data_IF_199120698106
#
_entry.id   IF_199120698106
#
_cell.length_a   1.000
_cell.length_b   1.000
_cell.length_c   1.000
_cell.angle_alpha   90.00
_cell.angle_beta   90.00
_cell.angle_gamma   90.00
#
_symmetry.space_group_name_H-M   'P 1'
#
loop_
_entity.id
_entity.type
_entity.pdbx_description
1 polymer ?
#
# COMPACT_ATOMS: atom_id res chain seq x y z
N UNK A 1 9.87 -43.98 -12.56
CA UNK A 1 10.95 -43.99 -12.08
C UNK A 1 10.74 -42.42 -12.63
N UNK A 2 10.68 -41.05 -12.05
CA UNK A 2 10.26 -39.91 -12.28
C UNK A 2 11.07 -38.87 -11.17
N UNK A 3 11.98 -39.31 -10.56
CA UNK A 3 12.40 -38.49 -9.35
C UNK A 3 13.71 -37.62 -9.11
N UNK A 4 13.94 -37.39 -10.29
CA UNK A 4 15.46 -36.92 -10.95
C UNK A 4 15.48 -35.35 -11.79
N UNK A 5 14.62 -34.57 -12.17
CA UNK A 5 14.62 -34.16 -13.00
C UNK A 5 14.15 -32.37 -12.19
N UNK A 6 14.33 -32.43 -10.85
CA UNK A 6 13.93 -31.20 -9.94
C UNK A 6 14.94 -30.79 -9.78
N UNK A 7 16.02 -29.88 -9.80
CA UNK A 7 16.87 -29.16 -9.58
C UNK A 7 16.31 -28.07 -8.49
N UNK A 8 16.73 -28.32 -7.19
CA UNK A 8 16.22 -27.23 -5.93
C UNK A 8 16.35 -25.63 -6.51
N UNK A 9 15.55 -24.73 -6.64
CA UNK A 9 15.99 -23.51 -7.04
C UNK A 9 15.83 -22.91 -8.72
N UNK A 10 15.80 -24.28 -9.43
CA UNK A 10 15.82 -24.16 -10.75
C UNK A 10 14.27 -23.50 -11.35
N UNK A 11 13.67 -23.77 -10.57
CA UNK A 11 11.58 -23.67 -10.68
C UNK A 11 11.88 -22.05 -11.48
N UNK A 12 10.72 -21.79 -12.37
CA UNK A 12 10.57 -20.79 -13.22
C UNK A 12 9.68 -19.76 -11.97
N UNK A 13 9.94 -18.81 -10.95
CA UNK A 13 9.52 -17.66 -10.42
C UNK A 13 9.15 -16.32 -10.93
N UNK A 14 9.36 -16.66 -12.21
CA UNK A 14 9.02 -15.19 -12.86
C UNK A 14 7.33 -14.74 -12.08
N UNK A 15 6.02 -15.37 -12.61
CA UNK A 15 4.80 -15.39 -11.92
C UNK A 15 4.63 -15.32 -10.64
N UNK A 16 5.41 -15.58 -9.97
CA UNK A 16 5.56 -15.36 -8.23
C UNK A 16 6.14 -14.01 -7.56
N UNK A 17 7.30 -13.26 -8.47
CA UNK A 17 7.69 -12.48 -8.75
C UNK A 17 7.05 -10.92 -9.35
N UNK A 18 6.09 -11.55 -10.32
CA UNK A 18 5.07 -10.10 -10.59
C UNK A 18 4.44 -10.05 -9.86
N UNK A 19 3.25 -11.15 -8.94
CA UNK A 19 2.46 -11.12 -8.42
C UNK A 19 3.11 -10.59 -6.81
N UNK A 20 4.03 -10.96 -6.48
CA UNK A 20 4.68 -9.90 -5.41
C UNK A 20 4.83 -8.63 -5.62
N UNK A 21 5.25 -8.35 -6.63
CA UNK A 21 5.42 -7.36 -6.81
C UNK A 21 4.06 -6.38 -7.15
N UNK A 22 2.72 -6.57 -7.88
CA UNK A 22 1.72 -6.48 -7.99
C UNK A 22 1.13 -5.69 -6.53
N UNK A 23 1.55 -7.03 -5.66
CA UNK A 23 0.45 -7.13 -3.88
C UNK A 23 1.75 -5.64 -3.47
N UNK A 24 2.57 -5.98 -3.43
CA UNK A 24 3.74 -4.63 -2.96
C UNK A 24 3.17 -3.29 -3.55
N UNK A 25 2.90 -3.02 -4.91
CA UNK A 25 2.45 -1.73 -5.55
C UNK A 25 1.24 -1.47 -5.11
N UNK A 26 0.08 -2.07 -4.98
CA UNK A 26 -1.48 -1.70 -4.37
C UNK A 26 -1.36 -1.68 -3.20
N UNK A 27 -0.81 -2.65 -2.48
CA UNK A 27 -1.09 -2.27 -0.68
C UNK A 27 -0.09 -1.17 -0.38
N UNK A 28 1.45 -1.04 -1.00
CA UNK A 28 1.99 -0.38 0.24
C UNK A 28 1.82 1.03 -0.20
N UNK A 29 1.59 1.23 -2.13
CA UNK A 29 1.92 2.31 -2.51
C UNK A 29 0.51 3.35 -2.45
N UNK A 30 -0.87 2.27 -1.94
CA UNK A 30 -2.15 3.49 -1.90
C UNK A 30 -2.55 2.76 -0.85
N UNK A 31 -2.40 1.36 -0.58
CA UNK A 31 -3.37 0.68 0.80
C UNK A 31 -2.61 1.31 2.29
N UNK A 32 -1.70 1.28 2.23
CA UNK A 32 -1.30 1.67 3.24
C UNK A 32 -1.35 3.47 3.42
N UNK A 33 -1.18 4.10 2.69
CA UNK A 33 -1.51 5.85 2.39
C UNK A 33 -3.22 5.58 2.90
N UNK A 34 -3.98 4.94 1.66
CA UNK A 34 -5.29 5.28 2.08
C UNK A 34 -6.25 4.73 3.44
N UNK A 35 -5.46 3.85 3.75
CA UNK A 35 -5.85 3.15 5.49
C UNK A 35 -5.29 4.63 6.65
N UNK A 36 -4.24 4.82 6.34
CA UNK A 36 -3.96 5.89 7.20
C UNK A 36 -5.09 7.38 6.91
N UNK A 37 -5.46 7.44 5.80
CA UNK A 37 -5.99 8.58 5.64
C UNK A 37 -7.41 8.47 6.02
N UNK A 38 -7.96 7.21 5.79
CA UNK A 38 -9.53 6.92 6.72
C UNK A 38 -8.67 6.81 7.69
N UNK A 39 -8.39 6.53 8.80
CA UNK A 39 -8.11 6.66 10.22
C UNK A 39 -8.00 7.83 10.62
N UNK A 40 -7.09 8.69 9.75
CA UNK A 40 -7.35 10.01 10.51
C UNK A 40 -8.47 11.04 10.35
N UNK A 41 -9.29 10.89 9.02
CA UNK A 41 -10.49 11.18 8.60
C UNK A 41 -11.63 11.04 10.01
N UNK A 42 -11.67 9.27 10.51
CA UNK A 42 -12.78 9.27 11.45
C UNK A 42 -12.08 9.42 13.13
N UNK A 43 -11.16 9.95 13.01
CA UNK A 43 -10.49 10.40 14.18
C UNK A 43 -10.49 11.67 14.14
N UNK A 44 -10.68 12.69 13.16
CA UNK A 44 -11.18 14.19 13.42
C UNK A 44 -12.28 14.08 13.03
N UNK A 45 -13.20 13.32 12.92
CA UNK A 45 -14.60 13.57 13.22
C UNK A 45 -14.97 13.04 14.60
N UNK A 46 -14.51 12.25 15.26
CA UNK A 46 -14.48 12.24 16.95
C UNK A 46 -14.17 13.08 17.43
N UNK A 47 -12.83 13.88 17.39
CA UNK A 47 -12.54 14.76 17.89
C UNK A 47 -13.43 15.93 17.60
N UNK A 48 -14.83 16.09 17.00
CA UNK A 48 -15.82 17.13 16.75
C UNK A 48 -14.81 18.29 15.54
N UNK A 49 -13.96 17.70 14.63
CA UNK A 49 -13.57 18.30 13.23
C UNK A 49 -15.22 18.91 12.88
N UNK A 50 -15.27 19.62 11.62
CA UNK A 50 -16.63 19.77 10.70
C UNK A 50 -16.24 18.80 9.58
N UNK A 51 -17.14 17.96 9.09
CA UNK A 51 -16.94 17.04 8.14
C UNK A 51 -16.44 17.39 6.81
N UNK A 52 -17.08 18.77 6.55
CA UNK A 52 -16.24 19.12 5.22
C UNK A 52 -14.61 19.50 5.47
N UNK A 53 -13.93 20.11 6.55
CA UNK A 53 -13.07 20.13 6.44
C UNK A 53 -12.10 19.13 6.49
N UNK A 54 -12.77 17.96 7.31
CA UNK A 54 -12.03 17.28 7.33
C UNK A 54 -12.03 15.79 6.01
N UNK A 55 -13.33 16.21 4.92
CA UNK A 55 -13.34 15.26 4.18
C UNK A 55 -12.53 15.62 2.68
N UNK A 56 -12.37 17.42 2.98
CA UNK A 56 -12.05 17.89 1.75
C UNK A 56 -10.16 18.27 1.96
N UNK A 57 -10.07 18.77 3.22
CA UNK A 57 -8.92 18.83 3.69
C UNK A 57 -7.68 18.09 4.16
N UNK A 58 -8.13 17.61 5.52
CA UNK A 58 -7.62 16.60 6.61
C UNK A 58 -6.92 14.92 5.68
N UNK A 59 -8.27 14.72 4.50
CA UNK A 59 -8.18 12.99 4.21
C UNK A 59 -7.04 13.24 3.03
N UNK A 60 -7.53 14.41 2.02
CA UNK A 60 -6.54 14.52 1.06
C UNK A 60 -5.32 14.85 1.25
N UNK A 61 -5.15 15.88 2.60
CA UNK A 61 -3.76 16.09 2.83
C UNK A 61 -2.98 15.22 3.46
N UNK A 62 -3.33 14.17 4.46
CA UNK A 62 -2.57 12.44 4.56
C UNK A 62 -2.98 11.86 3.49
N UNK A 63 -3.47 11.54 2.72
CA UNK A 63 -3.50 10.91 1.51
C UNK A 63 -2.11 11.08 0.64
N UNK A 64 -2.31 12.39 0.09
CA UNK A 64 -0.95 12.83 -0.82
C UNK A 64 0.30 12.77 0.13
N UNK A 65 0.26 13.17 1.19
CA UNK A 65 1.48 13.11 2.08
C UNK A 65 2.05 11.80 2.24
N UNK A 66 1.28 11.27 2.88
CA UNK A 66 1.61 9.35 2.69
C UNK A 66 1.87 8.72 1.61
N UNK A 67 1.13 9.26 0.16
CA UNK A 67 1.78 8.48 -0.84
C UNK A 67 3.03 8.91 -1.22
N UNK A 68 2.98 10.38 -1.11
CA UNK A 68 4.77 11.33 -1.28
C UNK A 68 5.36 10.40 -0.65
N UNK A 69 5.39 10.30 0.52
CA UNK A 69 6.17 9.46 1.77
C UNK A 69 6.89 8.24 1.19
N UNK A 70 5.81 7.44 0.95
CA UNK A 70 5.92 6.20 0.48
C UNK A 70 6.33 5.76 -1.03
N UNK A 71 6.07 6.49 -1.91
CA UNK A 71 6.86 6.89 -3.62
C UNK A 71 8.60 7.14 -2.85
N UNK A 72 8.63 8.47 -1.97
CA UNK A 72 9.68 8.74 -1.98
C UNK A 72 10.95 7.54 -1.08
N UNK A 73 10.68 7.30 -0.02
CA UNK A 73 11.49 6.04 1.02
C UNK A 73 11.45 4.86 0.34
N UNK A 74 10.24 4.60 -0.04
CA UNK A 74 9.82 3.11 -0.28
C UNK A 74 9.41 2.08 -1.15
N UNK A 75 9.66 3.47 -2.69
CA UNK A 75 9.18 2.55 -3.88
C UNK A 75 10.81 2.62 -4.65
N UNK A 76 12.38 2.50 -3.80
CA UNK A 76 13.66 2.25 -4.51
C UNK A 76 13.59 0.60 -4.27
#
# INVERSE_FOLDING_TARGET
>A
MAENDYVRGSMDVSDQKSTYHAVMKYGMEWGAPFSLALATFFTALLVGANFFLTLLIIFPAVLIGCHLFVKTFLSH
#
